data_IF_063942633673
#
_entry.id   IF_063942633673
#
_cell.length_a   1.000
_cell.length_b   1.000
_cell.length_c   1.000
_cell.angle_alpha   90.00
_cell.angle_beta   90.00
_cell.angle_gamma   90.00
#
_symmetry.space_group_name_H-M   'P 1'
#
loop_
_entity.id
_entity.type
_entity.pdbx_description
1 polymer ?
#
# COMPACT_ATOMS: atom_id res chain seq x y z
N UNK A 1 -18.42 3.33 9.49
CA UNK A 1 -17.14 3.16 10.17
C UNK A 1 -15.92 3.09 9.25
N UNK A 2 -14.55 3.35 9.30
CA UNK A 2 -13.52 2.91 8.62
C UNK A 2 -12.93 1.59 9.33
N UNK A 3 -12.20 0.81 7.94
CA UNK A 3 -11.28 0.04 8.67
C UNK A 3 -10.10 0.34 8.44
N UNK A 4 -8.88 -0.11 8.86
CA UNK A 4 -7.62 0.03 8.43
C UNK A 4 -6.56 -0.85 8.73
N UNK A 5 -5.86 -1.18 7.65
CA UNK A 5 -4.91 -2.45 8.00
C UNK A 5 -3.68 -2.35 7.20
N UNK A 6 -2.31 -2.56 7.77
CA UNK A 6 -1.27 -2.85 6.95
C UNK A 6 -0.89 -4.05 6.74
N UNK A 7 -0.18 -3.75 5.23
CA UNK A 7 -0.06 -4.85 4.74
C UNK A 7 1.78 -4.84 4.25
N UNK A 8 2.44 -6.02 4.76
CA UNK A 8 4.64 -5.53 4.06
C UNK A 8 3.99 -7.30 3.67
N UNK A 9 4.91 -7.32 2.65
CA UNK A 9 5.51 -8.10 2.02
C UNK A 9 7.11 -8.06 1.73
N UNK A 10 8.28 -9.39 2.48
CA UNK A 10 9.00 -8.98 2.32
C UNK A 10 9.45 -9.70 0.99
N UNK A 11 10.10 -8.91 -0.25
CA UNK A 11 10.04 -9.13 -1.52
C UNK A 11 11.26 -10.09 -1.80
N UNK A 12 11.66 -10.15 -1.16
CA UNK A 12 13.53 -11.38 -1.85
C UNK A 12 12.59 -12.64 -1.04
N UNK A 13 12.04 -13.01 -0.49
CA UNK A 13 11.14 -14.41 -0.11
C UNK A 13 10.20 -14.47 -0.73
N UNK A 14 9.69 -14.10 -1.82
CA UNK A 14 8.63 -14.32 -2.80
C UNK A 14 8.77 -15.22 -3.71
N UNK A 15 7.89 -16.20 -3.53
CA UNK A 15 8.22 -17.52 -4.73
C UNK A 15 9.58 -18.23 -4.46
N UNK A 16 9.95 -17.92 -3.19
CA UNK A 16 11.22 -19.11 -2.57
C UNK A 16 11.21 -19.87 -1.73
N UNK A 17 10.95 -21.65 -2.20
CA UNK A 17 10.49 -22.62 -0.80
C UNK A 17 11.90 -23.02 -0.74
N UNK A 18 12.79 -22.75 0.08
CA UNK A 18 13.84 -23.91 0.67
C UNK A 18 13.69 -25.24 0.75
N UNK A 19 12.28 -25.54 1.00
CA UNK A 19 12.09 -26.97 1.70
C UNK A 19 12.32 -27.73 0.05
N UNK A 20 12.13 -27.11 -0.97
CA UNK A 20 12.04 -28.11 -2.03
C UNK A 20 12.92 -27.27 -3.51
N UNK A 21 13.83 -26.73 -2.66
CA UNK A 21 14.99 -25.92 -3.64
C UNK A 21 14.24 -25.16 -4.63
N UNK A 22 12.67 -25.03 -4.54
CA UNK A 22 12.15 -23.69 -5.64
C UNK A 22 12.31 -22.29 -5.66
N UNK A 23 12.90 -21.86 -6.97
CA UNK A 23 13.41 -20.12 -6.82
C UNK A 23 12.07 -20.03 -8.29
N UNK A 24 11.40 -18.99 -8.46
CA UNK A 24 10.59 -18.77 -9.64
C UNK A 24 11.84 -17.72 -10.03
N UNK A 25 11.35 -17.28 -11.39
CA UNK A 25 11.89 -16.28 -12.37
C UNK A 25 11.53 -15.18 -11.37
N UNK A 26 12.21 -13.85 -11.40
CA UNK A 26 11.95 -13.06 -11.08
C UNK A 26 11.11 -12.12 -11.70
N UNK A 27 10.59 -12.38 -12.87
CA UNK A 27 8.92 -12.05 -13.64
C UNK A 27 7.93 -11.99 -13.38
N UNK A 28 7.76 -13.44 -12.89
CA UNK A 28 7.16 -14.02 -12.00
C UNK A 28 7.04 -13.82 -10.25
N UNK A 29 7.93 -13.77 -9.82
CA UNK A 29 8.13 -12.66 -8.60
C UNK A 29 7.21 -11.48 -9.01
N UNK A 30 8.02 -10.41 -9.68
CA UNK A 30 7.09 -9.35 -10.28
C UNK A 30 5.36 -9.54 -10.02
N UNK A 31 5.41 -10.36 -11.11
CA UNK A 31 3.75 -10.60 -11.43
C UNK A 31 2.84 -10.97 -10.93
N UNK A 32 3.55 -11.92 -9.27
CA UNK A 32 1.93 -12.14 -7.93
C UNK A 32 2.22 -10.87 -7.57
N UNK A 33 3.34 -10.09 -6.81
CA UNK A 33 2.56 -9.00 -6.36
C UNK A 33 1.96 -8.09 -7.27
N UNK A 34 2.18 -7.67 -8.18
CA UNK A 34 1.53 -7.09 -9.29
C UNK A 34 -0.07 -7.21 -9.21
N UNK A 35 -0.22 -8.86 -9.04
CA UNK A 35 -1.61 -9.38 -8.80
C UNK A 35 -2.25 -9.15 -7.38
N UNK A 36 -1.46 -9.42 -6.16
CA UNK A 36 -2.31 -9.15 -5.42
C UNK A 36 -2.11 -7.27 -5.12
N UNK A 37 -1.59 -6.12 -5.31
CA UNK A 37 -1.70 -4.70 -5.86
C UNK A 37 -2.73 -5.07 -6.17
N UNK A 38 -3.33 -5.32 -7.37
CA UNK A 38 -4.64 -5.48 -8.39
C UNK A 38 -5.78 -5.87 -7.15
N UNK A 39 -5.61 -7.13 -6.64
CA UNK A 39 -6.94 -7.67 -5.70
C UNK A 39 -7.08 -6.41 -4.70
N UNK A 40 -6.37 -5.99 -4.07
CA UNK A 40 -5.91 -4.93 -2.87
C UNK A 40 -6.83 -3.91 -3.45
N UNK A 41 -6.28 -3.17 -4.65
CA UNK A 41 -7.47 -2.30 -5.51
C UNK A 41 -8.79 -2.37 -5.36
N UNK A 42 -9.06 -3.65 -5.45
CA UNK A 42 -10.49 -4.26 -6.34
C UNK A 42 -11.37 -5.22 -4.61
N UNK A 43 -10.38 -4.64 -3.35
CA UNK A 43 -11.05 -5.70 -2.40
C UNK A 43 -11.98 -5.27 -2.08
N UNK A 44 -13.02 -6.72 -1.86
CA UNK A 44 -14.28 -6.92 -1.26
C UNK A 44 -14.30 -8.14 -0.73
N UNK A 45 -15.25 -7.99 0.17
CA UNK A 45 -15.73 -9.29 1.14
C UNK A 45 -16.78 -9.87 1.14
N UNK A 46 -17.79 -11.24 0.68
CA UNK A 46 -18.98 -11.48 0.56
C UNK A 46 -18.86 -12.01 2.82
N UNK A 47 -19.86 -11.86 3.14
CA UNK A 47 -20.01 -12.35 4.15
C UNK A 47 -21.36 -12.38 5.00
N UNK A 48 -21.93 -13.83 5.11
CA UNK A 48 -23.40 -14.23 5.11
C UNK A 48 -24.64 -13.47 4.72
N UNK A 49 -24.04 -13.64 3.17
CA UNK A 49 -25.30 -13.15 2.21
C UNK A 49 -25.25 -11.72 1.94
N UNK A 50 -24.31 -10.57 2.33
CA UNK A 50 -23.86 -9.28 1.90
C UNK A 50 -22.58 -9.15 1.40
N UNK A 51 -22.39 -8.48 0.63
CA UNK A 51 -20.73 -8.15 -0.12
C UNK A 51 -20.54 -6.62 0.56
N UNK A 52 -19.15 -6.77 1.16
CA UNK A 52 -18.46 -5.59 1.81
C UNK A 52 -17.65 -5.01 0.84
N UNK A 53 -17.55 -3.77 0.81
CA UNK A 53 -16.74 -3.17 0.22
C UNK A 53 -15.30 -2.32 0.76
N UNK A 54 -14.69 -3.38 0.33
CA UNK A 54 -12.70 -3.06 1.69
C UNK A 54 -11.71 -2.23 0.15
N UNK A 55 -12.34 -1.73 -0.81
CA UNK A 55 -11.85 -0.60 -1.41
C UNK A 55 -10.73 0.29 -0.61
N UNK A 56 -9.24 0.57 -0.97
CA UNK A 56 -9.00 1.57 -0.63
C UNK A 56 -9.39 2.67 -0.58
N UNK A 57 -9.70 3.64 0.74
CA UNK A 57 -10.37 4.94 -0.03
C UNK A 57 -9.20 6.13 0.57
N UNK A 58 -8.03 5.75 1.39
CA UNK A 58 -6.69 6.68 1.03
C UNK A 58 -5.67 5.00 1.41
N UNK A 59 -4.64 4.98 0.58
CA UNK A 59 -3.23 4.13 0.95
C UNK A 59 -2.12 5.15 1.07
N UNK A 60 -1.07 4.30 1.69
CA UNK A 60 0.01 5.30 1.91
C UNK A 60 0.98 3.72 2.08
N UNK A 61 2.16 4.32 0.90
CA UNK A 61 3.21 3.42 1.32
C UNK A 61 4.05 3.35 -0.06
N UNK A 62 5.05 2.54 -0.18
CA UNK A 62 6.28 2.42 -1.12
C UNK A 62 6.77 0.83 -1.35
N UNK A 63 8.33 0.85 -2.19
CA UNK A 63 9.03 -0.16 -1.77
C UNK A 63 10.22 -0.02 -1.34
N UNK A 64 10.33 -0.76 -0.20
CA UNK A 64 11.56 -0.13 0.82
C UNK A 64 12.85 -0.89 0.92
N UNK A 65 14.12 -0.73 0.85
CA UNK A 65 15.12 -1.38 1.86
C UNK A 65 15.14 -2.13 2.78
N UNK A 66 14.09 -1.39 3.71
CA UNK A 66 13.86 -2.00 5.16
C UNK A 66 12.60 -2.54 5.66
N UNK A 67 12.65 -3.65 5.76
CA UNK A 67 12.19 -5.06 6.31
C UNK A 67 11.17 -4.70 7.28
N UNK A 68 10.15 -3.42 7.57
CA UNK A 68 9.96 -3.31 9.03
C UNK A 68 8.49 -2.71 8.67
N UNK A 69 7.33 -3.21 9.33
CA UNK A 69 6.05 -2.47 9.19
C UNK A 69 5.87 -1.48 9.31
N UNK A 70 6.92 -0.28 8.94
CA UNK A 70 6.47 1.71 9.07
C UNK A 70 5.18 1.99 9.25
N UNK A 71 3.72 1.54 8.60
CA UNK A 71 3.05 2.02 9.07
C UNK A 71 2.01 1.35 9.72
N UNK A 72 2.56 0.49 10.90
CA UNK A 72 2.03 -0.48 12.01
C UNK A 72 1.34 0.89 12.67
N UNK A 73 -0.13 0.85 13.05
CA UNK A 73 -0.44 1.84 13.67
C UNK A 73 -0.50 2.98 13.40
N UNK A 74 0.02 3.25 12.19
CA UNK A 74 -0.10 5.32 11.96
C UNK A 74 -1.09 5.51 10.92
N UNK A 75 -2.26 5.08 11.06
CA UNK A 75 -3.39 5.29 10.66
C UNK A 75 -4.25 5.78 11.68
N UNK A 76 -5.49 6.66 11.67
CA UNK A 76 -6.25 6.96 12.87
C UNK A 76 -7.24 8.29 11.87
N UNK A 77 -8.70 7.52 11.58
CA UNK A 77 -9.49 8.27 11.18
C UNK A 77 -10.66 8.71 12.52
N UNK A 78 -10.66 9.88 13.24
CA UNK A 78 -10.87 10.59 13.84
C UNK A 78 -12.22 11.74 13.30
N UNK A 79 -13.34 11.59 13.78
CA UNK A 79 -15.02 12.37 13.27
C UNK A 79 -14.77 13.00 11.50
N UNK A 80 -14.69 11.66 10.90
CA UNK A 80 -14.03 11.91 9.55
C UNK A 80 -13.40 11.97 8.77
N UNK A 81 -12.09 12.48 9.77
CA UNK A 81 -10.87 13.42 9.56
C UNK A 81 -9.42 12.30 9.70
N UNK A 82 -8.51 12.01 8.38
CA UNK A 82 -7.52 11.04 8.86
C UNK A 82 -6.78 12.63 9.68
N UNK A 83 -5.81 11.52 10.47
CA UNK A 83 -4.62 12.06 11.45
C UNK A 83 -3.41 12.15 10.27
N UNK A 84 -3.51 13.14 9.57
CA UNK A 84 -1.99 13.78 9.00
C UNK A 84 -1.09 14.00 9.99
N UNK A 85 -0.97 14.43 10.92
CA UNK A 85 0.27 14.52 11.81
C UNK A 85 1.01 13.07 12.04
N UNK A 86 -0.39 12.24 12.74
CA UNK A 86 0.44 11.01 12.87
C UNK A 86 1.09 10.22 11.96
N UNK A 87 0.69 10.49 10.94
CA UNK A 87 1.20 9.59 9.40
C UNK A 87 2.57 10.26 9.53
N UNK A 88 2.62 11.91 9.15
CA UNK A 88 3.64 12.56 8.99
C UNK A 88 5.01 12.07 10.15
N UNK A 89 4.80 12.29 11.33
CA UNK A 89 5.70 11.69 12.44
C UNK A 89 6.14 10.41 12.07
N UNK A 90 5.98 9.19 11.45
CA UNK A 90 6.28 8.16 11.06
C UNK A 90 7.14 8.68 9.14
N UNK A 91 7.36 9.45 8.85
CA UNK A 91 7.40 9.83 7.42
C UNK A 91 8.88 9.91 7.67
N UNK A 92 10.13 9.58 8.22
CA UNK A 92 11.63 9.68 8.40
C UNK A 92 12.42 9.60 7.07
N UNK A 93 13.39 10.50 6.95
CA UNK A 93 14.38 10.49 5.45
C UNK A 93 14.56 9.39 4.63
N UNK A 94 14.84 8.31 4.97
CA UNK A 94 15.26 7.25 4.21
C UNK A 94 14.02 6.48 3.22
N UNK A 95 12.53 6.64 4.08
CA UNK A 95 11.60 5.96 3.13
C UNK A 95 10.64 6.95 2.41
N UNK A 96 11.22 8.21 2.95
CA UNK A 96 9.81 9.27 2.26
C UNK A 96 9.75 9.56 0.92
N UNK A 97 11.04 9.16 0.20
CA UNK A 97 10.89 9.67 -1.28
C UNK A 97 10.59 8.56 -1.89
N UNK A 98 10.05 7.78 -1.10
CA UNK A 98 9.91 6.20 -1.92
C UNK A 98 8.42 5.94 -1.82
N UNK A 99 8.25 6.72 -0.31
CA UNK A 99 6.76 6.67 -0.32
C UNK A 99 5.55 7.80 -0.82
N UNK A 100 4.63 6.88 -1.20
CA UNK A 100 3.43 7.69 -2.05
C UNK A 100 2.38 7.46 -1.37
N UNK A 101 1.48 8.42 -1.71
CA UNK A 101 -0.21 8.04 -1.26
C UNK A 101 -1.39 8.31 -2.14
N UNK A 102 -2.02 7.38 -1.85
CA UNK A 102 -3.53 7.23 -2.88
C UNK A 102 -4.68 8.18 -2.19
N UNK A 103 -5.60 8.87 -2.83
CA UNK A 103 -7.10 9.19 -2.26
C UNK A 103 -7.88 8.87 -3.25
N UNK A 104 -9.00 8.67 -2.97
CA UNK A 104 -10.28 8.52 -3.30
C UNK A 104 -11.09 10.19 -2.59
N UNK A 105 -11.35 11.16 -3.64
CA UNK A 105 -11.65 12.42 -3.25
C UNK A 105 -13.22 12.25 -3.08
N UNK A 106 -14.13 13.39 -1.83
CA UNK A 106 -14.56 13.61 -1.63
C UNK A 106 -15.62 12.40 -0.38
N UNK A 107 -14.73 12.17 0.46
CA UNK A 107 -14.86 11.19 1.43
C UNK A 107 -14.66 11.83 2.59
N UNK A 108 -13.05 11.81 2.99
CA UNK A 108 -12.50 12.44 4.41
C UNK A 108 -13.18 14.21 4.29
N UNK A 109 -13.42 14.51 5.42
CA UNK A 109 -13.60 16.23 5.80
C UNK A 109 -11.97 16.32 5.47
N UNK A 110 -10.81 16.48 5.38
CA UNK A 110 -9.70 17.00 5.47
C UNK A 110 -8.70 16.46 4.05
N UNK A 111 -9.69 15.98 3.14
CA UNK A 111 -9.12 15.92 1.99
C UNK A 111 -7.69 16.77 1.05
N UNK A 112 -8.50 18.29 1.50
CA UNK A 112 -7.23 19.48 1.04
C UNK A 112 -5.69 19.23 1.79
N UNK A 113 -6.10 19.08 2.89
CA UNK A 113 -4.99 18.63 3.94
C UNK A 113 -4.04 17.24 3.18
N UNK A 114 -4.77 16.15 3.26
CA UNK A 114 -3.90 15.23 2.49
C UNK A 114 -3.50 15.63 1.48
N UNK A 115 -3.99 16.03 0.42
CA UNK A 115 -3.19 16.42 -1.02
C UNK A 115 -2.13 17.48 -0.29
N UNK A 116 -2.37 18.73 0.74
CA UNK A 116 -0.92 19.23 0.54
C UNK A 116 0.50 18.73 1.00
N UNK A 117 -0.39 17.99 2.23
CA UNK A 117 0.88 17.13 3.54
C UNK A 117 1.55 16.51 2.94
N UNK A 118 0.49 15.20 1.86
CA UNK A 118 1.31 14.05 1.91
C UNK A 118 1.35 13.76 0.26
N UNK A 119 0.76 14.90 -0.56
CA UNK A 119 0.67 14.72 -2.03
C UNK A 119 -0.03 13.48 -2.74
N UNK A 120 -0.90 13.41 -1.69
CA UNK A 120 -1.66 12.54 -2.43
C UNK A 120 -2.51 12.19 -3.89
N UNK A 121 -2.36 11.57 -4.30
CA UNK A 121 -2.82 11.09 -6.03
C UNK A 121 -3.93 10.62 -6.20
N UNK A 122 -4.08 10.28 -7.48
CA UNK A 122 -5.61 9.10 -7.52
C UNK A 122 -5.22 7.59 -6.90
N UNK A 123 -6.22 7.29 -6.44
CA UNK A 123 -5.71 5.70 -6.34
C UNK A 123 -5.29 5.31 -7.17
N UNK A 124 -6.01 4.90 -8.62
CA UNK A 124 -5.37 4.53 -9.64
C UNK A 124 -3.87 4.56 -10.04
N UNK A 125 -3.18 6.05 -10.03
CA UNK A 125 -1.98 6.75 -10.35
C UNK A 125 -1.31 6.24 -9.27
N UNK A 126 -1.64 5.58 -7.41
CA UNK A 126 -0.69 5.56 -6.75
C UNK A 126 -0.39 3.58 -6.78
N UNK A 127 -1.30 3.12 -7.16
CA UNK A 127 -1.27 1.40 -7.46
C UNK A 127 -0.59 1.21 -8.80
N UNK A 128 -0.31 2.04 -9.64
CA UNK A 128 0.43 1.90 -11.22
C UNK A 128 2.16 2.35 -10.80
N UNK A 129 2.30 3.45 -9.82
CA UNK A 129 3.28 3.55 -9.41
C UNK A 129 4.25 2.47 -8.22
N UNK A 130 3.47 1.75 -7.35
CA UNK A 130 3.49 0.78 -6.76
C UNK A 130 4.10 -0.60 -7.76
N UNK A 131 3.51 -0.31 -8.83
CA UNK A 131 3.53 -2.02 -9.69
C UNK A 131 4.84 -1.37 -10.44
N UNK A 132 5.12 -0.28 -10.97
CA UNK A 132 6.43 0.24 -11.25
C UNK A 132 7.38 -0.70 -10.53
N UNK A 133 7.52 0.08 -9.37
CA UNK A 133 8.31 0.21 -8.60
C UNK A 133 8.79 -1.60 -7.84
N UNK A 134 8.05 -1.87 -7.41
CA UNK A 134 7.93 -3.71 -7.62
C UNK A 134 8.50 -4.45 -8.58
N UNK A 135 8.30 -3.60 -9.85
CA UNK A 135 9.16 -4.08 -11.17
C UNK A 135 10.35 -4.18 -11.27
N UNK A 136 10.48 -2.32 -10.74
CA UNK A 136 11.93 -2.10 -10.87
C UNK A 136 13.17 -2.72 -10.28
N UNK A 137 12.67 -2.79 -8.65
CA UNK A 137 13.02 -3.74 -7.50
C UNK A 137 13.56 -5.51 -8.48
N UNK A 138 12.22 -6.03 -9.01
CA UNK A 138 12.87 -7.51 -9.74
C UNK A 138 13.97 -7.63 -10.70
N UNK A 139 13.42 -6.15 -11.76
CA UNK A 139 14.69 -6.00 -12.40
C UNK A 139 16.11 -5.75 -12.10
N UNK A 140 16.32 -4.86 -10.96
CA UNK A 140 17.67 -4.74 -10.43
C UNK A 140 18.20 -5.72 -9.83
N UNK A 141 17.24 -6.72 -9.14
CA UNK A 141 17.99 -7.97 -8.49
C UNK A 141 17.52 -9.24 -9.22
#
# INVERSE_FOLDING_TARGET
>A
SYYAYTITVDLDRVGIDENDVIEIENTEKANRIIKLLDTIRFLYRDIKGRREDLKPLFAIGGVYDIKNPIFHNALDVKSNRLDVGRIKDVLYEDIKDDTYCGLIKGIFDNDNEIVSELGALSMLEYFELLKKEVKKYYESN
#
